data_IF_715428831766
#
_entry.id   IF_715428831766
#
_cell.length_a   1.000
_cell.length_b   1.000
_cell.length_c   1.000
_cell.angle_alpha   90.00
_cell.angle_beta   90.00
_cell.angle_gamma   90.00
#
_symmetry.space_group_name_H-M   'P 1'
#
loop_
_entity.id
_entity.type
_entity.pdbx_description
1 polymer ?
#
# COMPACT_ATOMS: atom_id res chain seq x y z
N UNK A 1 26.17 10.28 5.19
CA UNK A 1 25.53 9.73 5.13
C UNK A 1 24.84 8.50 4.46
N UNK A 2 25.00 7.12 4.83
CA UNK A 2 24.55 5.97 4.20
C UNK A 2 23.20 6.38 3.95
N UNK A 3 22.67 6.24 2.41
CA UNK A 3 21.22 6.26 1.96
C UNK A 3 20.82 4.35 2.33
N UNK A 4 20.07 4.89 3.22
CA UNK A 4 19.15 3.93 3.21
C UNK A 4 18.82 2.92 1.75
N UNK A 5 18.37 2.03 1.30
CA UNK A 5 18.49 1.67 0.00
C UNK A 5 16.40 1.60 -0.20
N UNK A 6 16.65 2.80 -1.00
CA UNK A 6 15.03 3.00 -0.80
C UNK A 6 14.46 2.28 -2.14
N UNK A 7 13.53 2.10 -2.09
CA UNK A 7 12.58 0.60 -3.13
C UNK A 7 13.29 -0.35 -2.86
N UNK A 8 13.30 -0.96 -1.49
CA UNK A 8 13.69 -2.48 -1.63
C UNK A 8 12.43 -3.06 -1.26
N UNK A 9 11.53 -1.95 -0.66
CA UNK A 9 10.01 -3.10 -0.37
C UNK A 9 10.34 -4.81 0.31
N UNK A 10 10.60 -4.11 1.62
CA UNK A 10 11.24 -5.64 2.82
C UNK A 10 9.45 -5.88 3.25
N UNK A 11 9.01 -6.58 2.42
CA UNK A 11 7.61 -7.19 2.93
C UNK A 11 7.71 -7.64 4.10
N UNK A 12 6.80 -7.47 5.20
CA UNK A 12 6.40 -8.09 6.67
C UNK A 12 4.70 -8.10 6.43
N UNK A 13 4.58 -9.85 6.35
CA UNK A 13 3.00 -9.90 7.08
C UNK A 13 2.74 -9.79 8.09
N UNK A 14 1.11 -9.78 8.37
CA UNK A 14 0.63 -9.37 9.50
C UNK A 14 -0.65 -10.39 9.38
N UNK A 15 -0.87 -10.49 10.45
CA UNK A 15 -2.32 -11.82 10.96
C UNK A 15 -3.51 -10.34 11.52
N UNK A 16 -3.05 -9.14 11.68
CA UNK A 16 -4.16 -8.49 12.35
C UNK A 16 -4.43 -7.48 11.18
N UNK A 17 -5.69 -7.03 11.58
CA UNK A 17 -6.08 -6.21 10.67
C UNK A 17 -6.65 -6.77 8.61
N UNK A 18 -6.58 -8.01 9.25
CA UNK A 18 -6.89 -8.53 7.41
C UNK A 18 -8.48 -8.66 6.87
N UNK A 19 -8.27 -8.29 5.68
CA UNK A 19 -9.12 -8.05 4.54
C UNK A 19 -9.19 -9.21 3.43
N UNK A 20 -10.09 -9.67 2.76
CA UNK A 20 -10.09 -10.19 2.15
C UNK A 20 -9.16 -9.80 0.38
N UNK A 21 -8.32 -10.86 0.37
CA UNK A 21 -7.56 -11.04 -1.06
C UNK A 21 -8.07 -10.41 -2.25
N UNK A 22 -9.76 -10.79 -2.58
CA UNK A 22 -10.49 -10.41 -3.35
C UNK A 22 -10.11 -8.41 -3.43
N UNK A 23 -11.05 -8.13 -2.54
CA UNK A 23 -11.05 -6.51 -2.39
C UNK A 23 -9.63 -5.84 -2.86
N UNK A 24 -8.82 -6.11 -1.93
CA UNK A 24 -7.44 -5.77 -1.88
C UNK A 24 -6.42 -6.02 -3.46
N UNK A 25 -7.13 -7.15 -3.92
CA UNK A 25 -6.57 -7.08 -5.63
C UNK A 25 -6.95 -6.00 -6.44
N UNK A 26 -8.41 -5.66 -6.54
CA UNK A 26 -9.01 -4.85 -6.78
C UNK A 26 -8.35 -3.51 -6.77
N UNK A 27 -8.16 -3.50 -5.37
CA UNK A 27 -7.68 -1.71 -5.32
C UNK A 27 -6.69 -1.81 -5.67
N UNK A 28 -5.61 -2.58 -5.43
CA UNK A 28 -4.37 -2.87 -5.88
C UNK A 28 -3.49 -2.70 -7.74
N UNK A 29 -4.71 -3.29 -8.16
CA UNK A 29 -5.11 -3.56 -9.97
C UNK A 29 -5.67 -1.73 -10.05
N UNK A 30 -6.66 -1.02 -9.55
CA UNK A 30 -6.66 0.00 -9.79
C UNK A 30 -5.75 0.97 -9.73
N UNK A 31 -4.55 0.87 -9.03
CA UNK A 31 -3.27 2.01 -8.75
C UNK A 31 -2.73 1.94 -10.44
N UNK A 32 -3.17 0.80 -11.05
CA UNK A 32 -2.21 0.96 -12.19
C UNK A 32 -2.98 0.72 -13.58
N UNK A 33 -4.16 1.05 -13.22
CA UNK A 33 -5.56 1.11 -14.25
C UNK A 33 -4.52 2.96 -15.04
N UNK A 34 -5.05 3.50 -14.05
CA UNK A 34 -4.58 5.09 -13.89
C UNK A 34 -3.32 5.59 -13.18
N UNK A 35 -2.29 5.17 -13.64
CA UNK A 35 -0.88 4.91 -13.03
C UNK A 35 -0.02 6.67 -12.60
N UNK A 36 -0.58 7.34 -13.81
CA UNK A 36 -0.17 9.04 -13.61
C UNK A 36 -0.97 9.85 -12.99
N UNK A 37 -2.67 9.22 -12.23
CA UNK A 37 -3.59 9.95 -11.42
C UNK A 37 -2.37 10.45 -9.93
N UNK A 38 -2.54 11.38 -10.38
CA UNK A 38 -2.09 12.52 -9.06
C UNK A 38 -2.84 12.21 -7.87
N UNK A 39 -2.35 11.97 -6.79
CA UNK A 39 -3.02 11.65 -4.83
C UNK A 39 -2.52 12.75 -4.43
N UNK A 40 -3.51 13.62 -3.80
CA UNK A 40 -3.68 14.18 -2.70
C UNK A 40 -1.94 14.30 -1.85
N UNK A 41 -1.94 14.83 -1.34
CA UNK A 41 -0.76 14.35 -0.04
C UNK A 41 -1.55 13.96 1.30
N UNK A 42 -2.51 14.58 1.09
CA UNK A 42 -3.90 13.84 2.18
C UNK A 42 -5.02 13.58 1.82
N UNK A 43 -6.12 12.45 2.64
CA UNK A 43 -4.66 11.31 3.49
C UNK A 43 -4.05 10.76 3.15
N UNK A 44 -3.22 10.16 3.71
CA UNK A 44 -2.15 8.97 3.84
C UNK A 44 -2.79 7.82 3.36
N UNK A 45 -3.63 7.66 2.87
CA UNK A 45 -4.42 6.26 2.38
C UNK A 45 -5.59 6.65 1.67
N UNK A 46 -5.45 5.26 0.37
CA UNK A 46 -6.76 5.07 -0.30
C UNK A 46 -7.34 3.73 -0.33
N UNK A 47 -8.65 3.51 -0.39
CA UNK A 47 -9.26 2.96 0.21
C UNK A 47 -10.47 2.06 -0.61
N UNK A 48 -10.51 1.20 -1.15
CA UNK A 48 -12.06 0.38 -1.74
C UNK A 48 -12.38 0.05 -0.19
N UNK A 49 -13.61 0.05 -0.37
CA UNK A 49 -15.18 -0.82 0.36
C UNK A 49 -16.13 -1.35 -0.61
N UNK A 50 -16.17 -2.63 -0.67
CA UNK A 50 -17.18 -3.46 -1.31
C UNK A 50 -17.72 -4.15 -0.43
N UNK A 51 -19.28 -4.53 -0.47
CA UNK A 51 -19.82 -5.76 0.02
C UNK A 51 -19.95 -5.80 1.80
N UNK A 52 -19.61 -4.92 2.53
CA UNK A 52 -18.91 -4.73 3.87
C UNK A 52 -17.49 -4.86 3.97
N UNK A 53 -16.73 -5.53 2.77
CA UNK A 53 -15.05 -5.59 3.43
C UNK A 53 -14.47 -4.76 2.87
N UNK A 54 -13.57 -3.56 2.87
CA UNK A 54 -12.41 -3.01 2.84
C UNK A 54 -11.19 -2.93 2.62
N UNK A 55 -10.25 -2.71 1.73
CA UNK A 55 -8.95 -2.90 1.72
C UNK A 55 -8.55 -1.71 1.46
N UNK A 56 -7.65 -0.87 2.19
CA UNK A 56 -6.77 0.06 1.97
C UNK A 56 -5.26 0.21 1.92
N UNK A 57 -4.91 0.39 0.65
CA UNK A 57 -3.10 1.10 1.15
C UNK A 57 -3.36 2.39 1.64
N UNK A 58 -1.87 2.62 2.41
CA UNK A 58 -1.55 3.69 3.30
C UNK A 58 -0.18 3.58 3.32
N UNK A 59 0.31 5.04 3.52
CA UNK A 59 1.70 5.11 4.17
C UNK A 59 2.03 5.71 5.30
N UNK A 60 2.95 5.62 5.90
CA UNK A 60 3.67 6.63 7.03
C UNK A 60 4.19 7.92 7.28
N UNK A 61 4.97 8.52 6.25
CA UNK A 61 4.59 9.48 5.74
C UNK A 61 4.28 10.30 4.24
N UNK A 62 3.96 11.54 5.11
CA UNK A 62 3.69 12.40 3.52
C UNK A 62 4.37 12.41 2.58
N UNK A 63 4.00 11.98 1.23
CA UNK A 63 4.87 12.49 0.58
C UNK A 63 4.08 13.50 -0.96
N UNK A 64 4.69 14.15 -1.75
CA UNK A 64 4.20 15.58 -2.81
C UNK A 64 4.32 14.56 -3.73
N UNK A 65 3.02 15.09 -5.18
CA UNK A 65 3.34 14.89 -6.10
C UNK A 65 3.07 12.81 -6.37
N UNK A 66 2.75 12.38 -5.36
CA UNK A 66 2.44 10.74 -5.51
C UNK A 66 1.43 10.57 -6.67
N UNK A 67 1.49 9.73 -7.09
CA UNK A 67 0.97 9.03 -8.43
C UNK A 67 0.41 7.66 -8.01
N UNK A 68 -0.41 7.15 -8.34
CA UNK A 68 -1.36 5.71 -8.30
C UNK A 68 -0.26 4.42 -8.37
N UNK A 69 0.67 5.06 -9.56
CA UNK A 69 1.61 4.29 -9.88
C UNK A 69 3.32 3.92 -9.05
N UNK A 70 3.30 4.87 -7.88
CA UNK A 70 3.99 5.02 -7.27
C UNK A 70 3.67 3.94 -6.34
N UNK A 71 2.52 3.87 -6.07
CA UNK A 71 1.93 2.69 -5.03
C UNK A 71 1.47 1.58 -5.50
N UNK A 72 1.62 1.26 -6.18
CA UNK A 72 1.44 -0.19 -7.09
C UNK A 72 2.20 -1.12 -6.62
N UNK A 73 3.64 -0.67 -6.83
CA UNK A 73 4.52 -1.78 -6.53
C UNK A 73 4.90 -2.53 -5.26
N UNK A 74 4.89 -1.48 -3.95
CA UNK A 74 4.89 -2.27 -2.72
C UNK A 74 3.57 -3.01 -2.36
N UNK A 75 2.14 -2.41 -2.76
CA UNK A 75 1.29 -2.60 -2.41
C UNK A 75 0.91 -4.06 -3.34
N UNK A 76 1.67 -4.34 -4.46
CA UNK A 76 1.64 -5.48 -5.25
C UNK A 76 2.41 -7.00 -4.57
N UNK A 77 3.83 -6.12 -3.96
CA UNK A 77 4.32 -7.36 -3.74
C UNK A 77 3.73 -7.62 -1.89
N UNK A 78 3.21 -6.63 -1.48
CA UNK A 78 2.44 -7.01 0.24
C UNK A 78 1.82 -8.18 -0.05
N UNK A 79 0.88 -7.34 -1.66
CA UNK A 79 -0.17 -9.20 -1.99
C UNK A 79 0.52 -10.42 -2.21
N UNK A 80 1.23 -10.49 -3.13
CA UNK A 80 2.11 -11.62 -3.38
C UNK A 80 2.51 -12.14 -1.96
N UNK A 81 3.23 -11.73 -1.38
CA UNK A 81 3.87 -11.97 -0.29
C UNK A 81 2.66 -12.29 0.85
N UNK A 82 2.21 -11.68 1.27
CA UNK A 82 0.90 -11.58 2.54
C UNK A 82 -0.18 -12.75 1.86
N UNK A 83 -0.85 -12.46 0.73
CA UNK A 83 -1.86 -12.70 0.16
C UNK A 83 -2.29 -14.15 0.05
N UNK A 84 -1.01 -15.30 0.28
CA UNK A 84 -1.38 -16.48 0.16
C UNK A 84 -2.39 -17.17 0.94
N UNK A 85 -3.44 -17.03 1.24
CA UNK A 85 -4.44 -17.25 2.05
C UNK A 85 -5.95 -16.44 1.24
N UNK A 86 -6.76 -16.65 2.42
CA UNK A 86 -8.13 -15.57 2.03
C UNK A 86 -8.28 -13.92 2.16
N UNK A 87 -7.26 -14.04 3.01
CA UNK A 87 -6.69 -12.86 3.40
C UNK A 87 -5.61 -12.39 3.52
N UNK A 88 -5.33 -10.74 3.62
CA UNK A 88 -4.11 -10.34 3.34
C UNK A 88 -4.17 -9.23 4.35
N UNK A 89 -2.84 -9.30 5.07
CA UNK A 89 -2.37 -7.66 5.63
C UNK A 89 -0.94 -7.39 5.94
N UNK A 90 -0.19 -6.47 5.75
CA UNK A 90 1.21 -6.41 5.85
C UNK A 90 1.60 -5.07 5.14
N UNK A 91 2.97 -4.32 5.65
CA UNK A 91 4.07 -3.72 5.34
C UNK A 91 4.77 -3.87 4.47
N UNK A 92 5.30 -2.92 3.80
CA UNK A 92 6.70 -3.02 2.90
C UNK A 92 7.28 -1.74 3.58
N UNK A 93 8.69 -2.04 3.87
CA UNK A 93 9.31 -0.72 4.64
C UNK A 93 9.94 -0.24 3.03
N UNK A 94 10.90 1.17 3.91
CA UNK A 94 11.97 1.72 2.69
C UNK A 94 11.16 1.58 1.39
N UNK A 95 9.71 1.97 0.87
CA UNK A 95 9.43 2.05 0.01
C UNK A 95 9.22 4.01 -0.79
N UNK A 96 9.96 4.08 -2.04
CA UNK A 96 9.94 5.20 -2.74
C UNK A 96 8.83 5.72 -3.02
N UNK A 97 7.87 6.52 -2.42
CA UNK A 97 6.90 7.31 -2.91
C UNK A 97 7.84 8.85 -3.58
N UNK A 98 7.79 9.21 -4.98
CA UNK A 98 7.98 10.34 -5.62
C UNK A 98 8.88 11.21 -4.48
N UNK A 99 10.16 10.13 -4.17
CA UNK A 99 11.71 10.60 -3.94
C UNK A 99 11.45 10.66 -2.46
N UNK A 100 10.28 10.27 -1.20
CA UNK A 100 10.31 10.25 -0.18
C UNK A 100 10.32 8.48 0.14
N UNK A 101 10.66 8.32 1.13
CA UNK A 101 10.89 7.23 1.93
C UNK A 101 10.26 7.10 2.94
N UNK A 102 9.05 6.04 2.90
CA UNK A 102 7.84 5.58 3.50
C UNK A 102 8.00 4.29 3.78
N UNK A 103 7.11 3.86 4.76
CA UNK A 103 6.53 2.63 5.14
C UNK A 103 5.07 2.51 3.91
N UNK A 104 4.42 1.23 3.57
CA UNK A 104 3.57 1.36 2.81
C UNK A 104 2.88 -0.25 3.89
N UNK A 105 1.58 0.01 3.81
CA UNK A 105 0.73 -0.77 4.40
C UNK A 105 -0.64 -1.23 3.29
N UNK A 106 -0.74 -2.60 3.66
CA UNK A 106 -2.13 -3.05 2.64
C UNK A 106 -2.90 -3.68 3.70
N UNK A 107 -3.95 -3.18 3.82
CA UNK A 107 -4.63 -4.04 5.19
C UNK A 107 -6.39 -3.80 5.19
N UNK A 108 -7.40 -3.97 6.24
CA UNK A 108 -8.67 -3.43 6.16
C UNK A 108 -8.91 -1.90 7.28
N UNK A 109 -7.35 -1.77 7.22
CA UNK A 109 -7.23 0.07 7.57
C UNK A 109 -6.92 1.24 7.02
N UNK A 110 -7.60 2.63 6.92
CA UNK A 110 -6.83 3.37 6.30
C UNK A 110 -5.75 4.38 7.21
N UNK A 111 -5.66 3.52 8.17
CA UNK A 111 -4.14 4.18 9.01
C UNK A 111 -3.06 2.79 9.72
N UNK A 112 -3.36 2.20 9.07
CA UNK A 112 -2.39 1.15 9.00
C UNK A 112 -0.77 1.60 9.60
N UNK A 113 -0.10 2.02 8.86
CA UNK A 113 1.02 2.74 8.56
C UNK A 113 1.19 4.14 9.74
N UNK A 114 -0.02 4.58 10.01
CA UNK A 114 0.28 6.06 10.90
C UNK A 114 0.13 5.97 12.01
#
# INVERSE_FOLDING_TARGET
LAGRARGTNNVVCDTSNTDSVSICRQLVNSLNVDPSTIIGNSPCSICLGQGGNECCVSWSVAAGNIQKGDLFNAANDILGTCGGGSTVSGFADNVDLSGTCTDECLSNRATHCS
#
